data_IF_284830896824
#
_entry.id   IF_284830896824
#
_cell.length_a   1.000
_cell.length_b   1.000
_cell.length_c   1.000
_cell.angle_alpha   90.00
_cell.angle_beta   90.00
_cell.angle_gamma   90.00
#
_symmetry.space_group_name_H-M   'P 1'
#
loop_
_entity.id
_entity.type
_entity.pdbx_description
1 polymer ?
#
# COMPACT_ATOMS: atom_id res chain seq x y z
N UNK A 1 30.27 15.02 38.41
CA UNK A 1 29.78 14.41 37.09
C UNK A 1 29.19 12.92 37.52
N UNK A 2 27.83 13.26 36.70
CA UNK A 2 27.11 12.45 36.48
C UNK A 2 27.22 11.12 35.39
N UNK A 3 28.13 10.11 36.25
CA UNK A 3 27.90 9.06 35.21
C UNK A 3 26.44 8.25 34.70
N UNK A 4 26.09 9.23 33.45
CA UNK A 4 24.63 8.37 32.79
C UNK A 4 25.05 6.78 32.63
N UNK A 5 24.68 5.87 33.29
CA UNK A 5 25.03 4.11 33.33
C UNK A 5 24.53 3.88 31.81
N UNK A 6 25.16 3.58 30.85
CA UNK A 6 24.71 3.01 29.28
C UNK A 6 23.28 2.49 29.66
N UNK A 7 23.06 2.14 30.43
CA UNK A 7 21.66 1.39 31.05
C UNK A 7 20.71 2.30 30.57
N UNK A 8 20.51 3.48 31.25
CA UNK A 8 19.35 4.27 31.43
C UNK A 8 19.43 5.22 30.09
N UNK A 9 20.51 5.27 29.20
CA UNK A 9 20.47 5.55 28.21
C UNK A 9 19.92 4.85 26.77
N UNK A 10 20.05 3.73 27.34
CA UNK A 10 19.41 2.64 26.55
C UNK A 10 17.99 2.37 26.44
N UNK A 11 17.46 2.67 27.81
CA UNK A 11 16.30 2.71 28.29
C UNK A 11 15.34 3.69 27.94
N UNK A 12 15.67 5.14 27.84
CA UNK A 12 15.39 6.24 27.64
C UNK A 12 15.36 6.08 25.79
N UNK A 13 16.18 5.30 25.38
CA UNK A 13 16.24 5.30 23.86
C UNK A 13 15.19 4.36 23.29
N UNK A 14 15.37 3.51 23.92
CA UNK A 14 14.10 2.18 23.34
C UNK A 14 12.74 3.10 23.97
N UNK A 15 12.49 3.69 24.94
CA UNK A 15 11.25 4.84 25.29
C UNK A 15 10.95 5.44 23.82
N UNK A 16 11.60 6.27 23.69
CA UNK A 16 11.39 7.43 22.69
C UNK A 16 11.08 6.45 21.13
N UNK A 17 12.06 5.73 21.12
CA UNK A 17 12.07 4.49 19.92
C UNK A 17 10.66 4.05 19.55
N UNK A 18 10.11 3.65 20.68
CA UNK A 18 8.79 2.81 20.83
C UNK A 18 7.67 3.67 20.46
N UNK A 19 8.14 4.79 21.41
CA UNK A 19 7.27 5.96 21.27
C UNK A 19 6.95 6.80 19.68
N UNK A 20 7.93 6.42 19.13
CA UNK A 20 8.03 7.04 17.69
C UNK A 20 7.38 5.85 16.19
N UNK A 21 8.10 5.06 16.67
CA UNK A 21 7.32 3.58 15.85
C UNK A 21 5.36 3.46 15.66
N UNK A 22 5.18 3.72 17.30
CA UNK A 22 3.66 3.77 17.60
C UNK A 22 3.23 5.45 17.19
N UNK A 23 3.69 6.16 16.82
CA UNK A 23 3.28 7.63 16.74
C UNK A 23 3.72 7.54 15.05
N UNK A 24 4.16 6.93 14.23
CA UNK A 24 4.08 6.61 12.98
C UNK A 24 3.14 5.76 12.60
N UNK A 25 3.27 4.30 13.22
CA UNK A 25 1.89 3.63 12.86
C UNK A 25 0.45 4.72 13.10
N UNK A 26 0.36 5.04 14.42
CA UNK A 26 -1.03 5.28 14.12
C UNK A 26 -1.09 7.18 13.10
N UNK A 27 0.11 7.72 12.55
CA UNK A 27 -0.36 8.81 11.73
C UNK A 27 -0.98 7.80 10.59
N UNK A 28 -0.19 6.95 10.00
CA UNK A 28 -0.66 5.81 8.62
C UNK A 28 -1.63 5.16 8.34
N UNK A 29 -2.15 4.91 10.03
CA UNK A 29 -3.32 4.18 10.05
C UNK A 29 -4.26 5.71 9.94
N UNK A 30 -4.15 6.66 10.51
CA UNK A 30 -4.98 8.00 10.32
C UNK A 30 -5.21 8.65 8.67
N UNK A 31 -4.11 8.64 8.36
CA UNK A 31 -3.46 8.62 6.75
C UNK A 31 -4.91 8.11 5.89
N UNK A 32 -4.73 6.35 6.13
CA UNK A 32 -5.52 5.64 5.55
C UNK A 32 -7.03 5.46 5.75
N UNK A 33 -7.29 5.81 6.95
CA UNK A 33 -8.73 6.37 7.61
C UNK A 33 -8.91 7.32 6.43
N UNK A 34 -8.27 8.73 6.38
CA UNK A 34 -8.75 9.84 6.02
C UNK A 34 -8.84 9.31 4.38
N UNK A 35 -8.05 8.89 3.91
CA UNK A 35 -8.15 8.51 2.84
C UNK A 35 -9.87 8.04 2.16
N UNK A 36 -9.89 7.19 3.23
CA UNK A 36 -12.24 6.93 3.17
C UNK A 36 -12.67 8.00 3.65
N UNK A 37 -12.40 8.79 4.15
CA UNK A 37 -13.14 9.53 4.47
C UNK A 37 -13.15 10.80 3.48
N UNK A 38 -12.07 11.37 2.68
CA UNK A 38 -12.08 11.86 1.36
C UNK A 38 -12.94 11.66 0.11
N UNK A 39 -12.80 10.16 0.27
CA UNK A 39 -13.07 9.16 -1.46
C UNK A 39 -14.95 9.20 -0.68
N UNK A 40 -15.08 9.15 0.58
CA UNK A 40 -16.75 8.50 0.60
C UNK A 40 -17.55 10.43 0.79
N UNK A 41 -16.97 11.15 1.20
CA UNK A 41 -17.37 13.05 0.95
C UNK A 41 -17.56 13.27 -0.71
N UNK A 42 -16.48 12.34 -1.77
CA UNK A 42 -16.77 12.64 -2.89
C UNK A 42 -17.67 12.04 -3.35
N UNK A 43 -17.85 10.95 -2.96
CA UNK A 43 -19.17 10.07 -2.99
C UNK A 43 -20.50 10.46 -2.78
N UNK A 44 -20.45 11.27 -1.41
CA UNK A 44 -21.44 12.11 -0.88
C UNK A 44 -22.06 13.29 -1.85
N UNK A 45 -21.03 14.18 -1.91
CA UNK A 45 -21.54 15.31 -2.90
C UNK A 45 -21.88 14.72 -4.45
N UNK A 46 -21.13 13.61 -4.75
CA UNK A 46 -21.73 13.06 -6.11
C UNK A 46 -23.51 12.59 -6.42
N UNK A 47 -23.53 12.06 -4.89
CA UNK A 47 -25.02 11.42 -5.02
C UNK A 47 -25.93 12.21 -3.99
N UNK A 48 -25.69 13.70 -3.60
CA UNK A 48 -26.47 14.79 -3.50
C UNK A 48 -26.30 15.59 -4.96
N UNK A 49 -25.78 15.81 -5.45
CA UNK A 49 -25.97 16.07 -6.80
C UNK A 49 -26.96 15.69 -8.15
N UNK A 50 -26.51 14.47 -8.05
CA UNK A 50 -27.49 13.55 -8.86
C UNK A 50 -28.77 13.19 -8.43
N UNK A 51 -29.19 13.69 -7.38
CA UNK A 51 -30.26 13.83 -6.48
C UNK A 51 -31.33 14.76 -6.59
N UNK A 52 -30.34 15.80 -7.07
CA UNK A 52 -30.93 17.15 -7.01
C UNK A 52 -31.58 17.48 -8.70
N UNK A 53 -30.31 16.99 -9.66
CA UNK A 53 -31.03 16.38 -11.46
C UNK A 53 -31.83 15.68 -11.45
N UNK A 54 -32.65 14.90 -10.19
CA UNK A 54 -33.78 13.73 -10.50
C UNK A 54 -33.36 13.42 -11.25
N UNK A 55 -32.14 12.74 -11.32
CA UNK A 55 -31.13 11.24 -11.71
C UNK A 55 -31.94 10.08 -11.45
N UNK A 56 -32.10 9.06 -12.46
CA UNK A 56 -32.62 7.88 -11.84
C UNK A 56 -31.81 7.24 -10.77
N UNK A 57 -32.22 6.06 -9.99
CA UNK A 57 -31.54 5.65 -9.40
C UNK A 57 -30.50 4.90 -9.54
N UNK A 58 -30.66 3.87 -10.93
CA UNK A 58 -29.56 2.71 -11.34
C UNK A 58 -28.41 3.84 -11.81
N UNK A 59 -28.21 5.35 -12.12
CA UNK A 59 -27.51 6.12 -12.06
C UNK A 59 -26.68 6.28 -10.81
N UNK A 60 -26.95 6.09 -10.05
CA UNK A 60 -26.08 6.53 -8.24
C UNK A 60 -25.78 5.12 -7.75
N UNK A 61 -26.90 3.65 -8.52
CA UNK A 61 -26.39 2.61 -8.32
C UNK A 61 -25.15 2.40 -8.67
N UNK A 62 -24.89 2.96 -9.89
CA UNK A 62 -23.95 2.75 -10.98
C UNK A 62 -21.98 3.42 -10.15
N UNK A 63 -22.59 4.32 -10.03
CA UNK A 63 -21.64 5.20 -9.31
C UNK A 63 -21.32 4.59 -8.12
N UNK A 64 -21.70 4.15 -7.22
CA UNK A 64 -21.82 3.31 -5.76
C UNK A 64 -20.52 1.93 -6.62
N UNK A 65 -21.25 1.33 -7.82
CA UNK A 65 -20.22 0.14 -8.22
C UNK A 65 -19.00 0.47 -9.03
N UNK A 66 -18.68 1.49 -9.00
CA UNK A 66 -17.73 2.13 -10.10
C UNK A 66 -16.62 2.56 -8.97
N UNK A 67 -17.01 3.29 -7.94
CA UNK A 67 -16.00 3.51 -6.59
C UNK A 67 -15.25 2.18 -5.81
N UNK A 68 -16.48 1.52 -5.82
CA UNK A 68 -16.39 -0.04 -5.02
C UNK A 68 -15.47 -0.65 -5.78
N UNK A 69 -15.83 -1.02 -7.41
CA UNK A 69 -14.58 -1.78 -8.57
C UNK A 69 -13.55 -1.06 -8.39
N UNK A 70 -13.27 0.25 -8.17
CA UNK A 70 -12.02 0.95 -8.34
C UNK A 70 -11.31 0.82 -6.95
N UNK A 71 -11.35 0.79 -6.11
CA UNK A 71 -11.28 0.74 -4.98
C UNK A 71 -11.30 -0.53 -3.84
N UNK A 72 -10.65 -1.79 -4.40
CA UNK A 72 -10.86 -3.48 -4.35
C UNK A 72 -10.47 -3.66 -2.31
N UNK A 73 -9.83 -2.06 -1.67
CA UNK A 73 -9.85 -2.40 -0.14
C UNK A 73 -11.30 -2.50 0.15
N UNK A 74 -12.43 -2.19 -0.34
CA UNK A 74 -13.43 -2.15 0.33
C UNK A 74 -14.59 -3.40 -0.33
N UNK A 75 -15.33 -3.54 0.62
CA UNK A 75 -15.77 -4.95 1.25
C UNK A 75 -17.17 -4.44 0.37
N UNK A 76 -17.94 -2.87 0.74
CA UNK A 76 -18.87 -2.59 0.07
C UNK A 76 -19.04 -1.18 0.08
N UNK A 77 -19.60 -0.48 -0.87
CA UNK A 77 -20.09 0.95 -1.19
C UNK A 77 -21.42 0.83 -1.19
N UNK A 78 -22.02 1.61 -0.27
CA UNK A 78 -23.80 1.72 -0.49
C UNK A 78 -24.39 2.98 -0.35
N UNK A 79 -25.51 3.56 -0.55
CA UNK A 79 -26.46 4.07 -0.19
C UNK A 79 -27.56 4.15 0.55
N UNK A 80 -27.65 4.17 1.52
CA UNK A 80 -28.91 4.17 2.65
C UNK A 80 -30.07 5.24 2.46
N UNK A 81 -30.79 4.81 1.51
CA UNK A 81 -32.14 6.09 0.83
C UNK A 81 -33.23 6.18 2.14
N UNK A 82 -32.95 7.27 3.17
CA UNK A 82 -33.67 7.38 4.31
C UNK A 82 -35.24 7.83 4.20
N UNK A 83 -35.46 7.90 2.84
CA UNK A 83 -36.91 8.22 2.44
C UNK A 83 -37.70 7.24 2.23
N UNK A 84 -37.23 6.27 0.75
CA UNK A 84 -37.85 4.91 0.44
C UNK A 84 -37.42 3.89 1.76
N UNK A 85 -36.42 3.96 2.62
CA UNK A 85 -36.01 2.52 3.59
C UNK A 85 -35.26 2.10 2.90
N UNK A 86 -34.33 1.88 1.30
CA UNK A 86 -33.86 1.07 0.55
C UNK A 86 -32.42 0.92 1.17
N UNK A 87 -31.76 0.23 0.76
CA UNK A 87 -30.26 -0.11 0.51
C UNK A 87 -30.27 -0.43 -0.97
N UNK A 88 -29.17 0.64 -1.11
CA UNK A 88 -28.56 0.54 -2.75
C UNK A 88 -27.01 -0.33 -2.47
N UNK A 89 -26.47 -0.91 -2.70
CA UNK A 89 -25.39 -1.39 -2.39
C UNK A 89 -24.49 -2.35 -3.88
N UNK A 90 -23.47 -1.76 -3.31
CA UNK A 90 -22.42 -2.57 -4.72
C UNK A 90 -22.06 -4.23 -4.97
N UNK A 91 -22.04 -4.51 -3.61
CA UNK A 91 -22.30 -6.18 -3.14
C UNK A 91 -22.45 -6.82 -1.79
N UNK A 92 -23.14 -8.07 -2.12
CA UNK A 92 -23.78 -8.90 -1.11
C UNK A 92 -25.39 -9.04 -1.15
N UNK A 93 -26.05 -10.02 -1.12
CA UNK A 93 -27.54 -10.22 -1.66
C UNK A 93 -28.13 -9.30 -0.82
N UNK A 94 -29.17 -8.55 -1.48
CA UNK A 94 -30.03 -7.73 -0.98
C UNK A 94 -30.63 -8.25 -0.15
N UNK A 95 -30.70 -7.41 1.12
CA UNK A 95 -30.31 -7.39 2.24
C UNK A 95 -32.00 -6.48 2.14
N UNK A 96 -33.11 -7.75 3.06
CA UNK A 96 -34.57 -7.18 2.94
C UNK A 96 -34.59 -6.53 4.05
N UNK A 97 -33.97 -5.23 4.19
CA UNK A 97 -34.01 -4.25 5.32
C UNK A 97 -34.61 -3.29 5.33
N UNK A 98 -35.11 -2.30 6.19
CA UNK A 98 -35.16 -0.94 6.21
C UNK A 98 -34.20 -0.69 6.76
N UNK A 99 -33.75 0.46 6.25
CA UNK A 99 -32.44 1.52 6.55
C UNK A 99 -32.94 2.62 7.89
N UNK A 100 -33.98 2.76 8.03
CA UNK A 100 -34.29 3.90 8.96
C UNK A 100 -34.40 3.11 10.37
N UNK A 101 -34.52 2.16 10.50
CA UNK A 101 -34.48 0.87 11.13
C UNK A 101 -33.18 0.21 11.69
N UNK A 102 -32.07 0.61 11.09
CA UNK A 102 -30.92 0.79 11.67
C UNK A 102 -30.01 1.78 12.25
N UNK A 103 -29.28 1.73 13.61
CA UNK A 103 -28.71 2.56 14.02
C UNK A 103 -27.50 3.18 13.43
N UNK A 104 -26.93 3.13 12.07
CA UNK A 104 -26.26 4.65 11.03
C UNK A 104 -27.42 5.30 11.10
N UNK A 105 -29.07 5.16 10.65
CA UNK A 105 -30.02 5.95 10.81
C UNK A 105 -30.24 7.02 12.23
N UNK A 106 -30.38 6.42 13.29
CA UNK A 106 -30.43 6.70 14.72
C UNK A 106 -29.00 7.86 15.07
N UNK A 107 -28.09 7.31 14.54
CA UNK A 107 -26.69 8.14 14.92
C UNK A 107 -26.80 9.52 14.03
N UNK A 108 -27.37 9.57 12.53
CA UNK A 108 -26.69 10.61 11.78
C UNK A 108 -28.04 11.44 12.30
N UNK A 109 -28.76 11.06 12.93
CA UNK A 109 -30.55 11.61 13.08
C UNK A 109 -29.83 12.70 14.53
N UNK A 110 -28.67 11.91 15.03
CA UNK A 110 -28.27 12.56 16.10
C UNK A 110 -27.72 13.64 15.96
N UNK A 111 -26.39 13.60 15.23
CA UNK A 111 -25.40 13.83 14.87
C UNK A 111 -24.99 13.95 13.14
N UNK A 112 -25.53 15.10 12.59
CA UNK A 112 -25.72 14.32 10.87
C UNK A 112 -24.12 14.91 10.08
N UNK A 113 -23.25 14.23 10.83
CA UNK A 113 -21.77 14.27 10.24
C UNK A 113 -21.06 12.58 9.86
N UNK A 114 -20.09 12.76 9.18
CA UNK A 114 -19.22 11.81 8.80
C UNK A 114 -18.97 11.30 9.82
N UNK A 115 -19.06 9.92 10.34
CA UNK A 115 -18.40 9.22 11.24
C UNK A 115 -18.09 7.62 10.87
N UNK A 116 -17.15 6.97 11.91
CA UNK A 116 -17.16 5.59 11.60
C UNK A 116 -17.95 4.85 12.98
N UNK A 117 -18.31 4.06 12.20
CA UNK A 117 -19.05 2.94 13.28
C UNK A 117 -18.39 1.82 14.27
N UNK A 118 -19.04 1.88 14.86
CA UNK A 118 -18.31 0.56 15.92
C UNK A 118 -18.08 -0.37 15.09
N UNK A 119 -16.63 -1.70 15.52
CA UNK A 119 -16.76 -2.89 14.82
C UNK A 119 -17.56 -3.61 15.19
N UNK A 120 -17.65 -4.80 14.07
CA UNK A 120 -18.70 -5.64 13.85
C UNK A 120 -18.25 -6.96 12.99
N UNK A 121 -18.86 -7.83 13.66
CA UNK A 121 -18.37 -9.39 13.17
C UNK A 121 -19.27 -9.58 11.98
N UNK A 122 -19.17 -9.72 10.80
CA UNK A 122 -20.12 -10.33 9.52
C UNK A 122 -20.12 -11.47 10.05
N UNK A 123 -21.96 -11.67 9.62
CA UNK A 123 -22.18 -12.97 10.06
C UNK A 123 -22.24 -14.09 9.23
N UNK A 124 -21.50 -13.60 7.49
CA UNK A 124 -21.87 -14.51 6.53
C UNK A 124 -20.29 -15.08 6.42
N UNK A 125 -19.22 -14.16 6.29
CA UNK A 125 -17.52 -14.47 6.21
C UNK A 125 -16.96 -14.58 7.42
N UNK A 126 -17.88 -14.15 8.76
CA UNK A 126 -16.87 -14.02 9.89
C UNK A 126 -15.58 -12.90 9.82
N UNK A 127 -16.10 -12.21 9.25
CA UNK A 127 -14.71 -11.08 9.42
C UNK A 127 -15.49 -10.15 10.09
N UNK A 128 -14.26 -9.64 10.93
CA UNK A 128 -14.12 -8.03 11.67
C UNK A 128 -14.00 -6.93 10.70
N UNK A 129 -15.55 -5.90 10.81
CA UNK A 129 -15.55 -5.17 9.83
C UNK A 129 -15.74 -3.98 10.48
N UNK A 130 -15.41 -2.88 10.14
CA UNK A 130 -16.04 -1.31 10.36
C UNK A 130 -16.79 -0.69 9.28
N UNK A 131 -17.54 0.11 9.16
CA UNK A 131 -18.09 1.27 8.38
C UNK A 131 -17.27 2.72 8.78
N UNK A 132 -17.11 3.37 7.82
CA UNK A 132 -17.58 4.68 7.56
C UNK A 132 -18.69 5.40 6.62
N UNK A 133 -19.32 6.52 7.66
CA UNK A 133 -20.60 7.01 6.50
C UNK A 133 -20.65 8.34 7.05
N UNK A 134 -21.03 9.08 5.58
CA UNK A 134 -21.15 10.20 5.08
C UNK A 134 -22.97 10.93 5.20
N UNK A 135 -23.34 11.60 5.63
CA UNK A 135 -24.97 11.89 4.99
C UNK A 135 -24.39 12.46 3.64
N UNK A 136 -26.07 12.25 3.13
CA UNK A 136 -26.33 12.99 2.09
C UNK A 136 -27.34 14.26 2.42
N UNK A 137 -27.28 15.23 1.82
CA UNK A 137 -28.09 15.91 2.23
C UNK A 137 -28.78 16.63 0.65
N UNK A 138 -30.08 16.89 0.32
CA UNK A 138 -30.66 17.94 -0.87
C UNK A 138 -31.47 18.71 -0.14
N UNK A 139 -31.33 19.92 -0.76
CA UNK A 139 -32.76 20.91 -0.10
C UNK A 139 -32.16 21.33 1.30
N UNK A 140 -31.18 21.43 1.93
CA UNK A 140 -30.99 21.04 3.25
C UNK A 140 -31.62 20.55 4.06
N UNK A 141 -31.90 19.21 3.92
CA UNK A 141 -32.37 18.05 3.97
C UNK A 141 -31.43 17.10 4.09
N UNK A 142 -31.31 16.41 5.01
CA UNK A 142 -30.45 14.89 5.27
C UNK A 142 -31.69 13.94 4.35
N UNK A 143 -31.54 13.35 3.47
CA UNK A 143 -31.67 12.51 2.45
C UNK A 143 -31.63 10.98 2.24
N UNK A 144 -30.45 11.07 3.18
CA UNK A 144 -29.96 9.30 2.91
C UNK A 144 -28.63 9.64 3.74
N UNK A 145 -27.50 8.27 3.75
CA UNK A 145 -25.76 8.25 3.99
C UNK A 145 -25.57 7.25 2.88
N UNK A 146 -24.61 7.37 2.38
CA UNK A 146 -23.36 6.80 1.67
C UNK A 146 -22.42 6.25 2.98
N UNK A 147 -22.00 4.71 2.52
CA UNK A 147 -20.97 4.44 3.43
C UNK A 147 -20.43 3.40 2.68
N UNK A 148 -18.98 2.98 3.26
CA UNK A 148 -18.16 1.84 3.03
C UNK A 148 -17.96 0.92 4.43
N UNK A 149 -18.40 -0.14 3.82
CA UNK A 149 -17.65 -1.42 4.45
C UNK A 149 -16.45 -1.94 4.40
N UNK A 150 -15.41 -1.88 5.15
CA UNK A 150 -14.19 -1.79 5.47
C UNK A 150 -13.35 -3.35 6.40
N UNK A 151 -13.14 -4.11 5.63
CA UNK A 151 -12.38 -5.39 6.83
C UNK A 151 -11.57 -4.67 7.72
N UNK A 152 -11.50 -4.74 8.69
CA UNK A 152 -10.21 -4.38 9.91
C UNK A 152 -8.70 -5.40 9.30
N UNK A 153 -8.79 -6.57 8.58
CA UNK A 153 -7.67 -7.64 8.26
C UNK A 153 -6.77 -6.29 6.80
N UNK A 154 -7.69 -5.37 6.67
CA UNK A 154 -7.09 -4.02 5.56
C UNK A 154 -6.65 -3.44 6.43
N UNK A 155 -6.93 -2.35 7.34
CA UNK A 155 -6.12 -2.25 8.36
C UNK A 155 -4.80 -2.79 9.09
N UNK A 156 -4.70 -3.79 8.95
CA UNK A 156 -3.02 -4.88 9.44
C UNK A 156 -2.37 -4.10 8.31
N UNK A 157 -3.53 -4.59 6.67
CA UNK A 157 -2.79 -4.37 5.49
C UNK A 157 -2.10 -2.92 5.45
N UNK A 158 -2.93 -2.00 5.93
CA UNK A 158 -2.41 -0.69 6.26
C UNK A 158 -1.26 -0.20 6.68
N UNK A 159 -0.98 -0.73 8.09
CA UNK A 159 0.08 -0.94 8.73
C UNK A 159 1.41 -1.80 8.29
N UNK A 160 0.85 -2.70 7.33
CA UNK A 160 1.97 -3.40 7.03
C UNK A 160 2.63 -2.78 5.95
N UNK A 161 1.73 -2.62 4.51
CA UNK A 161 1.97 -1.99 3.43
C UNK A 161 2.40 -0.38 3.33
N UNK A 162 3.30 -0.33 4.41
CA UNK A 162 4.12 1.31 4.66
C UNK A 162 4.85 0.98 3.40
N UNK A 163 5.24 1.88 2.46
CA UNK A 163 6.10 1.83 1.46
C UNK A 163 7.34 1.93 1.57
N UNK A 164 8.42 0.96 1.10
CA UNK A 164 9.48 0.85 1.61
C UNK A 164 9.99 2.44 1.12
N UNK A 165 9.66 3.35 0.59
CA UNK A 165 9.67 4.83 0.77
C UNK A 165 9.44 5.67 2.01
N UNK A 166 8.10 5.65 2.23
CA UNK A 166 7.84 6.32 3.38
C UNK A 166 8.94 5.83 4.85
N UNK A 167 9.02 4.50 4.99
CA UNK A 167 9.90 4.26 5.92
C UNK A 167 11.24 4.62 6.14
N UNK A 168 11.71 4.97 4.90
CA UNK A 168 13.18 5.58 4.50
C UNK A 168 13.19 6.92 4.79
N UNK A 169 12.14 7.29 4.40
CA UNK A 169 12.17 9.09 5.05
C UNK A 169 12.02 8.99 6.73
N UNK A 170 11.39 8.23 7.03
CA UNK A 170 11.48 8.27 8.53
C UNK A 170 12.63 7.74 8.88
N UNK A 171 13.15 6.84 8.75
CA UNK A 171 14.91 6.47 8.83
C UNK A 171 15.78 7.82 9.04
N UNK A 172 15.80 8.48 7.93
CA UNK A 172 16.49 9.54 7.43
C UNK A 172 15.99 10.63 8.74
N UNK A 173 14.83 11.26 9.03
CA UNK A 173 14.65 11.96 9.79
C UNK A 173 15.48 12.01 11.29
N UNK A 174 15.37 10.61 11.44
CA UNK A 174 15.95 10.20 12.96
C UNK A 174 17.32 9.79 12.65
N UNK A 175 18.34 9.64 11.47
CA UNK A 175 19.51 9.31 11.14
C UNK A 175 19.87 11.12 11.36
N UNK A 176 19.09 11.88 10.60
CA UNK A 176 19.90 13.21 10.85
C UNK A 176 19.88 14.08 12.17
N UNK A 177 18.85 13.63 12.69
CA UNK A 177 18.82 13.87 14.04
C UNK A 177 20.28 13.34 15.22
N UNK A 178 21.11 12.86 14.81
CA UNK A 178 21.98 12.14 14.92
C UNK A 178 22.16 10.42 15.70
N UNK A 179 20.70 9.70 15.62
CA UNK A 179 20.73 8.97 15.85
C UNK A 179 21.45 7.85 15.06
N UNK A 180 21.82 6.92 15.63
CA UNK A 180 22.69 5.68 14.99
C UNK A 180 21.62 4.92 13.58
N UNK A 181 22.07 4.55 12.59
CA UNK A 181 21.37 4.05 11.85
C UNK A 181 21.46 2.72 11.56
N UNK A 182 22.26 2.17 12.78
CA UNK A 182 22.07 0.54 12.00
C UNK A 182 20.80 0.00 13.68
N UNK A 183 20.38 1.25 14.76
CA UNK A 183 19.78 1.17 16.01
C UNK A 183 18.38 1.35 14.92
N UNK A 184 18.31 2.95 13.77
CA UNK A 184 17.03 3.28 13.65
C UNK A 184 16.46 2.06 12.64
N UNK A 185 17.20 1.93 11.28
CA UNK A 185 16.91 0.64 10.84
C UNK A 185 16.36 -0.69 11.32
N UNK A 186 17.32 -1.10 12.28
CA UNK A 186 16.19 -2.55 12.88
C UNK A 186 15.16 -2.21 13.63
N UNK A 187 15.11 -1.26 14.11
CA UNK A 187 13.59 -0.44 14.71
C UNK A 187 12.38 -0.22 14.01
N UNK A 188 12.86 0.32 12.47
CA UNK A 188 11.99 0.63 11.75
C UNK A 188 11.43 -1.05 10.90
N UNK A 189 12.38 -1.57 11.11
CA UNK A 189 12.06 -3.39 9.89
C UNK A 189 12.54 -2.96 8.65
N UNK A 190 13.67 -2.36 8.36
CA UNK A 190 14.34 -1.99 7.24
C UNK A 190 15.68 -3.43 7.32
N UNK A 191 16.23 -3.89 6.48
CA UNK A 191 17.32 -3.98 5.95
C UNK A 191 18.27 -3.32 5.64
N UNK A 192 19.36 -3.42 6.44
CA UNK A 192 20.80 -1.89 5.81
C UNK A 192 20.89 -2.06 4.58
N UNK A 193 20.78 -2.94 3.55
CA UNK A 193 20.52 -3.18 2.58
C UNK A 193 20.08 -2.88 1.31
N UNK A 194 18.60 -3.00 2.14
CA UNK A 194 17.27 -2.25 1.52
C UNK A 194 17.51 -0.56 2.04
N UNK A 195 18.20 -0.17 2.77
CA UNK A 195 18.23 1.60 3.14
C UNK A 195 18.98 1.93 2.18
N UNK A 196 20.34 1.62 1.79
CA UNK A 196 21.50 1.54 1.71
C UNK A 196 21.21 1.41 -0.25
N UNK A 197 20.67 0.49 -0.62
CA UNK A 197 19.97 0.50 -1.98
C UNK A 197 19.03 1.19 -2.12
N UNK A 198 17.86 1.90 -1.91
CA UNK A 198 17.43 2.56 -2.35
C UNK A 198 17.69 4.55 -2.36
N UNK A 199 18.70 4.33 -1.01
CA UNK A 199 19.10 5.40 -1.02
C UNK A 199 20.48 5.83 -1.99
N UNK A 200 20.89 4.84 -2.35
CA UNK A 200 21.78 4.85 -3.44
C UNK A 200 21.51 5.04 -5.02
N UNK A 201 19.55 4.28 -5.34
CA UNK A 201 19.13 3.91 -6.85
C UNK A 201 18.96 5.40 -7.56
N UNK A 202 19.27 6.33 -6.84
CA UNK A 202 19.42 7.50 -7.97
C UNK A 202 21.18 7.27 -8.47
N UNK A 203 21.61 5.80 -9.05
CA UNK A 203 22.66 5.72 -9.52
C UNK A 203 22.57 7.57 -10.64
N UNK A 204 22.82 8.48 -10.27
CA UNK A 204 23.85 8.96 -11.51
C UNK A 204 25.06 7.81 -12.16
N UNK A 205 24.83 7.51 -13.66
CA UNK A 205 25.57 6.66 -14.45
C UNK A 205 26.49 6.61 -13.95
N UNK A 206 27.00 5.62 -12.83
CA UNK A 206 28.42 5.09 -12.64
C UNK A 206 29.16 5.64 -13.56
N UNK A 207 29.95 6.61 -13.16
CA UNK A 207 31.40 7.26 -13.74
C UNK A 207 31.80 6.34 -14.26
N UNK A 208 32.44 5.53 -15.29
CA UNK A 208 33.13 4.25 -15.03
C UNK A 208 34.53 4.37 -14.57
N UNK A 209 34.42 3.11 -13.60
CA UNK A 209 35.40 3.10 -12.78
C UNK A 209 36.96 2.88 -13.62
N UNK A 210 37.96 3.68 -13.90
CA UNK A 210 39.01 3.20 -14.40
C UNK A 210 39.99 2.36 -14.75
N UNK A 211 39.27 1.07 -14.58
CA UNK A 211 39.50 -0.02 -14.88
C UNK A 211 39.91 -0.19 -16.87
N UNK A 212 39.89 -1.25 -16.51
CA UNK A 212 40.54 -1.79 -17.75
C UNK A 212 39.12 -1.44 -18.83
N UNK A 213 38.51 -0.93 -19.92
CA UNK A 213 37.52 -0.77 -20.98
C UNK A 213 36.87 -1.87 -21.21
N UNK A 214 35.61 -1.77 -20.45
CA UNK A 214 34.71 -3.52 -21.01
C UNK A 214 35.45 -3.29 -23.02
N UNK A 215 35.67 -4.53 -23.42
CA UNK A 215 35.84 -5.21 -24.48
C UNK A 215 35.33 -5.06 -25.32
N UNK A 216 33.85 -5.10 -24.86
CA UNK A 216 32.33 -5.40 -25.88
C UNK A 216 32.33 -6.48 -26.35
N UNK A 217 33.45 -7.81 -25.74
CA UNK A 217 33.18 -9.07 -26.71
C UNK A 217 33.76 -9.90 -25.54
N UNK A 218 33.63 -11.16 -25.82
CA UNK A 218 34.26 -12.54 -25.01
C UNK A 218 35.06 -13.18 -26.24
N UNK A 219 35.78 -14.20 -25.54
CA UNK A 219 36.82 -14.77 -26.55
C UNK A 219 35.93 -16.60 -26.68
N UNK A 220 35.58 -17.20 -27.32
CA UNK A 220 35.85 -18.68 -26.87
C UNK A 220 36.85 -19.25 -26.96
N UNK A 221 36.93 -20.67 -26.70
CA UNK A 221 38.49 -21.57 -26.19
C UNK A 221 38.98 -21.21 -27.24
N UNK A 222 38.74 -21.57 -29.02
CA UNK A 222 38.58 -21.30 -29.60
C UNK A 222 39.76 -20.20 -30.58
N UNK A 223 39.75 -19.38 -29.67
CA UNK A 223 39.79 -18.00 -29.46
C UNK A 223 39.09 -17.02 -30.63
N UNK A 224 38.19 -17.25 -31.13
CA UNK A 224 36.78 -16.74 -31.58
C UNK A 224 35.92 -15.29 -31.01
N UNK A 225 36.51 -14.32 -31.17
CA UNK A 225 35.66 -13.25 -30.33
C UNK A 225 34.00 -13.58 -30.73
N UNK A 226 33.18 -12.96 -29.66
CA UNK A 226 31.54 -13.24 -29.34
C UNK A 226 31.27 -11.67 -28.69
N UNK A 227 30.41 -10.76 -29.67
CA UNK A 227 29.94 -9.93 -28.97
C UNK A 227 28.91 -9.58 -27.63
N UNK A 228 29.06 -8.48 -27.14
CA UNK A 228 27.60 -8.62 -25.80
C UNK A 228 26.37 -8.91 -26.36
N UNK A 229 25.84 -8.27 -27.35
CA UNK A 229 24.70 -8.89 -27.94
C UNK A 229 24.45 -10.08 -28.33
N UNK A 230 25.48 -10.82 -28.48
CA UNK A 230 25.12 -12.52 -28.85
C UNK A 230 25.29 -13.59 -27.63
N UNK A 231 26.17 -12.53 -26.94
CA UNK A 231 26.08 -13.32 -25.42
C UNK A 231 24.37 -13.15 -24.40
N UNK A 232 24.12 -11.90 -24.89
CA UNK A 232 22.86 -11.65 -24.57
C UNK A 232 21.82 -12.68 -25.23
N UNK A 233 21.77 -12.96 -26.57
CA UNK A 233 21.10 -14.12 -27.23
C UNK A 233 21.29 -15.50 -26.32
N UNK A 234 22.94 -16.10 -26.09
CA UNK A 234 23.05 -17.29 -25.25
C UNK A 234 22.28 -16.91 -24.43
N UNK A 235 22.20 -16.38 -23.33
CA UNK A 235 21.74 -15.45 -21.96
C UNK A 235 20.13 -16.16 -22.04
N UNK A 236 19.20 -15.19 -23.14
CA UNK A 236 18.29 -15.16 -23.16
C UNK A 236 17.69 -16.96 -23.54
N UNK A 237 18.00 -17.79 -24.26
CA UNK A 237 18.12 -19.02 -24.42
C UNK A 237 17.66 -19.90 -23.46
N UNK A 238 19.31 -19.95 -22.36
CA UNK A 238 19.70 -20.76 -21.61
C UNK A 238 18.40 -20.49 -20.56
N UNK A 239 17.84 -18.97 -20.12
CA UNK A 239 16.78 -18.63 -18.72
C UNK A 239 15.34 -19.63 -19.94
N UNK A 240 15.00 -18.76 -21.09
CA UNK A 240 13.72 -19.32 -21.36
C UNK A 240 14.18 -21.14 -21.71
N UNK A 241 14.86 -21.51 -21.44
CA UNK A 241 14.98 -23.75 -21.25
C UNK A 241 15.30 -23.86 -19.99
N UNK A 242 16.03 -24.54 -19.36
CA UNK A 242 16.17 -25.10 -18.29
C UNK A 242 16.74 -24.27 -17.00
N UNK A 243 17.41 -23.48 -17.53
CA UNK A 243 18.12 -22.26 -16.65
C UNK A 243 17.64 -21.38 -16.04
N UNK A 244 16.04 -20.87 -16.32
CA UNK A 244 15.10 -20.06 -16.00
C UNK A 244 14.93 -19.74 -14.41
N UNK A 245 16.13 -20.45 -13.45
CA UNK A 245 15.80 -20.16 -12.03
C UNK A 245 17.02 -19.99 -11.99
N UNK A 246 18.31 -20.12 -12.64
CA UNK A 246 19.47 -19.49 -11.96
C UNK A 246 19.92 -18.40 -11.85
N UNK A 247 21.14 -18.26 -11.04
CA UNK A 247 21.41 -17.10 -10.62
C UNK A 247 22.96 -16.89 -11.55
N UNK A 248 23.46 -15.57 -11.54
CA UNK A 248 24.43 -15.25 -13.02
C UNK A 248 25.69 -16.26 -12.66
N UNK A 249 25.87 -16.63 -11.04
CA UNK A 249 26.83 -17.83 -11.00
C UNK A 249 26.84 -19.38 -11.81
N UNK A 250 25.68 -19.50 -11.92
CA UNK A 250 25.09 -20.96 -12.93
C UNK A 250 25.32 -20.60 -14.17
N UNK A 251 24.66 -19.44 -14.34
CA UNK A 251 24.74 -19.12 -15.89
C UNK A 251 26.22 -18.75 -16.32
N UNK A 252 26.77 -18.14 -15.75
CA UNK A 252 28.40 -18.16 -16.04
C UNK A 252 28.61 -19.74 -16.53
N UNK A 253 28.46 -20.60 -15.46
CA UNK A 253 28.87 -21.87 -16.09
C UNK A 253 28.31 -23.24 -16.87
N UNK A 254 27.01 -22.54 -16.96
CA UNK A 254 26.10 -22.85 -18.74
C UNK A 254 26.99 -22.66 -19.77
N UNK A 255 26.79 -21.00 -19.88
CA UNK A 255 27.63 -20.04 -21.04
C UNK A 255 28.93 -21.05 -21.51
N UNK A 256 29.60 -21.59 -20.29
CA UNK A 256 31.49 -21.72 -20.35
C UNK A 256 31.00 -23.44 -20.77
N UNK A 257 29.99 -24.12 -20.67
CA UNK A 257 29.96 -25.65 -20.89
C UNK A 257 29.11 -25.60 -22.26
N UNK A 258 28.06 -24.66 -22.77
CA UNK A 258 27.61 -25.10 -23.79
C UNK A 258 28.07 -23.82 -25.17
N UNK A 259 28.32 -22.67 -25.13
CA UNK A 259 28.98 -21.92 -25.86
C UNK A 259 30.46 -22.04 -25.95
N UNK A 260 31.12 -22.54 -25.00
CA UNK A 260 32.38 -22.10 -24.95
C UNK A 260 33.27 -21.09 -24.69
N UNK A 261 32.27 -20.24 -23.71
CA UNK A 261 32.61 -19.00 -23.58
C UNK A 261 34.16 -18.82 -22.50
N UNK A 262 35.23 -17.81 -22.70
CA UNK A 262 36.33 -18.27 -21.64
C UNK A 262 35.66 -16.21 -20.82
N UNK A 263 35.09 -15.77 -19.87
CA UNK A 263 35.16 -15.29 -18.82
C UNK A 263 36.87 -15.34 -17.84
N UNK A 264 37.58 -14.21 -18.63
CA UNK A 264 38.98 -14.05 -17.89
C UNK A 264 37.56 -13.32 -16.47
N UNK A 265 38.25 -13.76 -15.35
CA UNK A 265 38.07 -13.10 -14.16
C UNK A 265 39.25 -12.24 -13.86
#
# INVERSE_FOLDING_TARGET
MAYATTSNLLKNNNRSVNQMIANQAASLVKTGLSSYEDSLDQLAGLVAENLQDKKNMQEIEAEIRAVHTRNKTLVAAYYMDFQTGKLHISSYAKLNLDVRDTDTYRYLKANPKMQWLDVYKDKVTGAIMTSVVAPVFSDGKMVGTVGYDINLSTIGKIRAGISLAEKIEVADKWINKGYSVSVVLRIIGIPRSTYYYQKNYRVEEKKISEGRPAPGYSIKEDGKKVSDEQIKEFLLEEIAGDAFNYGYRKLTKVLRRNYKLNFRS
#
